data_IF_060878484896
#
_entry.id   IF_060878484896
#
_cell.length_a   1.000
_cell.length_b   1.000
_cell.length_c   1.000
_cell.angle_alpha   90.00
_cell.angle_beta   90.00
_cell.angle_gamma   90.00
#
_symmetry.space_group_name_H-M   'P 1'
#
loop_
_entity.id
_entity.type
_entity.pdbx_description
1 polymer ?
#
# COMPACT_ATOMS: atom_id res chain seq x y z
N UNK A 1 38.14 -27.56 20.81
CA UNK A 1 37.73 -27.70 19.79
C UNK A 1 36.38 -26.90 19.59
N UNK A 2 35.13 -26.91 19.82
CA UNK A 2 34.17 -26.30 20.81
C UNK A 2 33.44 -25.22 21.01
N UNK A 3 34.94 -24.42 21.36
CA UNK A 3 34.45 -23.06 21.84
C UNK A 3 34.71 -22.21 20.03
N UNK A 4 35.50 -22.60 19.04
CA UNK A 4 35.68 -22.21 17.67
C UNK A 4 34.28 -21.89 17.07
N UNK A 5 32.81 -22.83 17.32
CA UNK A 5 31.98 -23.24 16.57
C UNK A 5 31.29 -22.32 17.28
N UNK A 6 31.34 -21.66 18.33
CA UNK A 6 30.21 -20.99 19.24
C UNK A 6 30.35 -19.26 18.37
N UNK A 7 31.79 -18.79 18.08
CA UNK A 7 31.89 -17.53 17.93
C UNK A 7 31.52 -16.94 16.50
N UNK A 8 31.29 -18.07 15.99
CA UNK A 8 30.53 -17.83 14.09
C UNK A 8 29.09 -17.68 14.07
N UNK A 9 28.94 -18.28 15.07
CA UNK A 9 26.73 -17.58 15.39
C UNK A 9 26.02 -16.35 15.69
N UNK A 10 26.73 -16.29 16.69
CA UNK A 10 26.95 -14.73 17.00
C UNK A 10 27.15 -13.20 16.70
N UNK A 11 28.00 -13.57 15.58
CA UNK A 11 28.17 -12.57 14.68
C UNK A 11 26.68 -12.02 13.47
N UNK A 12 25.82 -12.64 13.51
CA UNK A 12 24.31 -12.42 12.76
C UNK A 12 23.25 -12.07 12.93
N UNK A 13 23.02 -12.57 14.47
CA UNK A 13 22.05 -11.94 15.76
C UNK A 13 21.64 -10.88 15.07
N UNK A 14 22.50 -9.64 14.92
CA UNK A 14 21.63 -8.39 14.66
C UNK A 14 21.45 -7.96 13.07
N UNK A 15 21.63 -9.17 12.39
CA UNK A 15 20.98 -9.25 11.03
C UNK A 15 19.38 -10.02 10.99
N UNK A 16 19.14 -9.98 11.72
CA UNK A 16 18.07 -10.97 11.88
C UNK A 16 16.54 -10.56 12.85
N UNK A 17 15.95 -10.23 12.31
CA UNK A 17 14.50 -9.83 12.90
C UNK A 17 14.22 -10.29 13.95
N UNK A 18 13.76 -9.43 14.94
CA UNK A 18 13.35 -10.12 16.03
C UNK A 18 11.97 -10.49 15.98
N UNK A 19 11.50 -10.68 15.35
CA UNK A 19 10.19 -11.42 15.37
C UNK A 19 10.19 -12.75 14.58
N UNK A 20 10.52 -12.62 13.58
CA UNK A 20 10.26 -13.87 12.49
C UNK A 20 11.67 -14.22 12.39
N UNK A 21 13.24 -14.28 13.16
CA UNK A 21 14.27 -14.77 13.59
C UNK A 21 15.21 -15.08 11.92
N UNK A 22 14.75 -14.46 11.00
CA UNK A 22 15.27 -14.60 9.79
C UNK A 22 15.63 -13.31 9.06
N UNK A 23 17.08 -13.41 8.72
CA UNK A 23 17.52 -12.08 7.44
C UNK A 23 16.26 -11.12 7.00
N UNK A 24 16.78 -9.45 7.70
CA UNK A 24 15.85 -8.76 7.30
C UNK A 24 14.97 -8.70 5.78
N UNK A 25 13.85 -9.06 5.05
CA UNK A 25 14.06 -8.72 3.99
C UNK A 25 13.63 -7.40 3.63
N UNK A 26 13.19 -6.32 4.31
CA UNK A 26 12.90 -4.90 3.88
C UNK A 26 12.89 -4.73 5.58
N UNK A 27 14.18 -4.08 6.01
CA UNK A 27 14.04 -3.50 7.76
C UNK A 27 13.18 -2.24 7.15
N UNK A 28 12.39 -2.26 8.68
CA UNK A 28 11.73 -0.68 9.05
C UNK A 28 12.40 -0.56 10.22
N UNK A 29 12.17 0.58 10.93
CA UNK A 29 13.03 1.37 12.09
C UNK A 29 12.14 1.75 12.78
N UNK A 30 11.93 1.84 14.28
CA UNK A 30 11.41 2.87 15.35
C UNK A 30 11.98 3.88 15.21
N UNK A 31 11.40 5.43 14.83
CA UNK A 31 11.91 6.27 15.05
C UNK A 31 12.29 6.50 16.41
N UNK A 32 11.64 6.64 17.41
CA UNK A 32 11.63 6.74 18.95
C UNK A 32 12.64 5.88 19.44
N UNK A 33 13.29 4.33 19.07
CA UNK A 33 14.08 3.87 19.70
C UNK A 33 15.05 3.22 18.94
N UNK A 34 14.82 3.47 17.25
CA UNK A 34 16.39 2.82 16.65
C UNK A 34 15.70 1.06 16.44
N UNK A 35 15.21 0.62 16.96
CA UNK A 35 15.34 -0.69 16.47
C UNK A 35 14.20 -0.85 15.31
N UNK A 36 14.82 -2.41 14.59
CA UNK A 36 14.13 -2.49 13.41
C UNK A 36 13.21 -3.98 13.74
N UNK A 37 12.28 -4.01 12.40
CA UNK A 37 11.32 -5.31 12.13
C UNK A 37 11.67 -5.29 10.37
N UNK A 38 11.00 -6.50 10.51
CA UNK A 38 10.71 -6.45 8.81
C UNK A 38 9.50 -6.00 8.28
N UNK A 39 9.31 -5.44 7.33
CA UNK A 39 7.57 -4.85 6.71
C UNK A 39 6.69 -5.61 6.88
N UNK A 40 6.69 -7.06 6.31
CA UNK A 40 5.78 -7.91 7.00
C UNK A 40 5.69 -8.14 8.40
N UNK A 41 6.37 -8.01 9.39
CA UNK A 41 6.46 -7.94 10.74
C UNK A 41 5.86 -6.80 11.58
N UNK A 42 5.78 -5.45 10.79
CA UNK A 42 5.15 -4.31 11.20
C UNK A 42 3.54 -4.72 11.44
N UNK A 43 2.83 -5.56 10.44
CA UNK A 43 1.18 -5.92 11.05
C UNK A 43 1.39 -6.63 11.90
N UNK A 44 2.11 -7.52 12.68
CA UNK A 44 1.80 -8.18 14.21
C UNK A 44 2.38 -7.27 14.89
N UNK A 45 2.55 -6.19 15.18
CA UNK A 45 2.95 -5.79 16.10
C UNK A 45 1.68 -4.97 16.87
N UNK A 46 1.85 -4.85 17.69
CA UNK A 46 0.48 -4.39 19.08
C UNK A 46 -0.06 -3.26 18.47
N UNK A 47 -1.05 -2.81 17.88
CA UNK A 47 -1.60 -1.69 17.24
C UNK A 47 -2.40 -1.38 18.83
N UNK A 48 -2.66 -0.06 18.66
CA UNK A 48 -3.63 0.68 19.39
C UNK A 48 -4.01 1.99 18.40
N UNK A 49 -5.67 2.16 18.66
CA UNK A 49 -6.20 3.28 17.38
C UNK A 49 -6.64 4.16 18.54
N UNK A 50 -5.65 5.28 19.66
CA UNK A 50 -6.35 5.88 20.42
C UNK A 50 -7.37 7.21 19.90
N UNK A 51 -7.46 7.26 18.51
CA UNK A 51 -7.63 8.80 17.74
C UNK A 51 -7.74 8.10 16.34
N UNK A 52 -9.28 9.07 15.70
CA UNK A 52 -9.38 8.92 14.53
C UNK A 52 -8.68 8.16 12.93
N UNK A 53 -7.41 8.98 13.20
CA UNK A 53 -6.30 9.40 12.20
C UNK A 53 -5.10 8.77 12.59
N UNK A 54 -4.56 8.41 13.50
CA UNK A 54 -3.23 7.72 14.05
C UNK A 54 -3.73 6.35 15.02
N UNK A 55 -1.82 5.73 14.56
CA UNK A 55 -1.85 4.17 14.99
C UNK A 55 -0.78 4.35 16.08
N UNK A 56 -0.92 3.69 17.00
CA UNK A 56 -0.02 3.43 18.13
C UNK A 56 1.10 1.77 17.82
N UNK A 57 2.04 2.20 17.38
CA UNK A 57 3.14 0.96 17.27
C UNK A 57 3.84 1.00 19.00
N UNK A 58 4.18 -0.08 19.13
CA UNK A 58 5.07 -0.95 19.96
C UNK A 58 6.36 -1.65 19.56
N UNK A 59 7.14 -0.92 19.82
CA UNK A 59 8.32 -1.55 19.69
C UNK A 59 8.62 -3.50 20.52
N UNK A 60 8.73 -4.28 19.58
CA UNK A 60 8.52 -5.45 20.35
C UNK A 60 9.72 -5.92 21.31
N UNK A 61 10.78 -5.23 21.13
CA UNK A 61 12.19 -4.88 21.70
C UNK A 61 12.14 -4.24 23.15
N UNK A 62 12.15 -2.97 22.69
CA UNK A 62 12.21 -1.86 24.00
C UNK A 62 10.62 -1.76 24.62
N UNK A 63 9.83 -1.68 23.97
CA UNK A 63 8.29 -1.48 24.27
C UNK A 63 7.99 -0.02 24.23
N UNK A 64 9.21 1.02 23.68
CA UNK A 64 8.46 2.07 23.79
C UNK A 64 7.57 2.58 22.59
N UNK A 65 6.84 3.48 21.92
CA UNK A 65 5.43 3.23 21.28
C UNK A 65 5.80 4.42 20.61
N UNK A 66 5.73 4.12 19.55
CA UNK A 66 5.88 4.99 17.75
C UNK A 66 4.72 5.70 17.53
N UNK A 67 4.07 6.87 17.22
CA UNK A 67 2.79 7.17 16.87
C UNK A 67 2.95 7.67 15.88
N UNK A 68 2.22 7.26 14.87
CA UNK A 68 2.15 7.32 13.02
C UNK A 68 0.87 7.42 13.03
N UNK A 69 0.85 8.11 11.34
CA UNK A 69 -0.69 8.10 10.59
C UNK A 69 -1.26 6.76 10.63
N UNK A 70 -2.44 6.76 10.57
CA UNK A 70 -2.95 5.65 10.28
C UNK A 70 -2.69 5.00 9.45
N UNK A 71 -2.39 5.54 8.07
CA UNK A 71 -1.85 4.75 6.27
C UNK A 71 -0.23 4.63 6.27
N UNK A 72 0.27 5.74 7.13
CA UNK A 72 1.79 5.48 7.08
C UNK A 72 2.29 4.37 7.91
N UNK A 73 3.37 3.88 7.41
CA UNK A 73 4.33 2.89 7.66
C UNK A 73 5.52 3.17 8.23
N UNK A 74 6.46 2.39 9.44
CA UNK A 74 7.57 2.86 10.44
C UNK A 74 8.38 3.02 8.63
N UNK A 75 9.68 4.26 9.08
CA UNK A 75 10.53 4.34 8.07
C UNK A 75 11.32 3.26 7.63
N UNK A 76 11.53 3.53 6.74
CA UNK A 76 13.04 2.32 6.33
C UNK A 76 14.30 2.20 6.81
N UNK A 77 14.87 1.50 7.56
CA UNK A 77 16.62 1.37 7.82
C UNK A 77 17.08 0.86 6.36
N UNK A 78 17.52 2.11 5.70
CA UNK A 78 18.49 2.12 4.61
C UNK A 78 19.84 1.10 5.03
N UNK A 79 20.24 1.83 5.97
CA UNK A 79 21.77 1.07 5.84
C UNK A 79 22.11 -0.03 6.50
N UNK A 80 20.29 -0.71 7.12
CA UNK A 80 20.48 -2.01 8.03
C UNK A 80 20.74 -2.79 6.69
N UNK A 81 19.47 -2.51 5.61
CA UNK A 81 18.89 -3.06 4.05
C UNK A 81 20.23 -3.24 3.31
N UNK A 82 21.15 -2.39 3.39
CA UNK A 82 22.56 -2.48 2.18
C UNK A 82 23.09 -3.57 2.70
N UNK A 83 23.73 -3.30 4.62
CA UNK A 83 24.52 -4.20 5.23
C UNK A 83 24.05 -5.50 5.26
N UNK A 84 22.42 -6.30 5.29
CA UNK A 84 22.18 -6.93 4.77
C UNK A 84 22.35 -7.80 3.76
N UNK A 85 22.12 -6.79 2.61
CA UNK A 85 22.12 -7.42 1.24
C UNK A 85 23.57 -7.63 1.06
N UNK A 86 24.65 -6.76 1.25
CA UNK A 86 26.23 -7.53 1.38
C UNK A 86 26.18 -8.80 1.68
N UNK A 87 25.76 -8.71 3.06
CA UNK A 87 25.97 -10.23 3.90
C UNK A 87 25.76 -11.30 3.25
N UNK A 88 24.22 -10.67 2.64
CA UNK A 88 23.54 -11.90 1.22
C UNK A 88 24.70 -12.46 0.06
N UNK A 89 24.76 -11.27 -1.04
CA UNK A 89 25.84 -11.71 -1.86
C UNK A 89 26.92 -11.77 -1.39
N UNK A 90 28.01 -11.80 0.07
CA UNK A 90 29.23 -12.32 0.40
C UNK A 90 28.90 -13.68 0.58
N UNK A 91 27.73 -14.13 1.25
CA UNK A 91 27.35 -15.81 1.71
C UNK A 91 27.30 -16.62 0.41
N UNK A 92 26.39 -15.93 -0.86
CA UNK A 92 26.60 -16.64 -2.01
C UNK A 92 27.86 -17.14 -2.19
N UNK A 93 28.95 -15.66 -2.48
CA UNK A 93 29.94 -16.17 -3.21
C UNK A 93 30.79 -17.19 -2.15
N UNK A 94 30.92 -17.10 -1.03
CA UNK A 94 31.56 -18.27 -0.14
C UNK A 94 30.97 -19.30 -0.41
N UNK A 95 29.92 -19.30 -0.42
CA UNK A 95 28.98 -20.55 -0.46
C UNK A 95 29.61 -21.80 -2.30
N UNK A 96 29.34 -20.78 -2.90
CA UNK A 96 30.19 -21.44 -4.62
C UNK A 96 31.56 -21.28 -4.31
N UNK A 97 32.18 -20.75 -3.78
CA UNK A 97 33.54 -21.50 -3.34
C UNK A 97 33.97 -22.08 -2.27
N UNK A 98 33.20 -22.76 -1.21
CA UNK A 98 33.29 -24.14 -0.48
C UNK A 98 32.87 -25.06 -1.37
N UNK A 99 31.72 -25.02 -2.05
CA UNK A 99 31.44 -26.42 -2.21
C UNK A 99 31.63 -26.92 -3.81
N UNK A 100 32.89 -26.48 -3.97
CA UNK A 100 33.42 -26.68 -5.71
C UNK A 100 32.44 -26.33 -6.78
N UNK A 101 33.08 -26.48 -8.11
CA UNK A 101 32.32 -26.22 -9.41
C UNK A 101 31.16 -27.30 -9.26
N UNK A 102 29.63 -26.84 -9.12
CA UNK A 102 28.38 -27.25 -9.65
C UNK A 102 28.64 -27.80 -10.88
N UNK A 103 28.84 -29.19 -11.66
CA UNK A 103 29.13 -29.43 -12.84
C UNK A 103 27.63 -28.80 -13.49
N UNK A 104 28.02 -28.23 -15.16
CA UNK A 104 27.45 -26.87 -15.55
C UNK A 104 25.91 -27.40 -16.23
N UNK A 105 26.14 -29.08 -16.61
CA UNK A 105 24.61 -29.73 -16.65
C UNK A 105 23.76 -29.36 -15.71
N UNK A 106 24.02 -29.46 -14.03
CA UNK A 106 23.37 -29.17 -13.61
C UNK A 106 23.09 -28.02 -13.22
N UNK A 107 23.35 -27.18 -13.64
CA UNK A 107 22.88 -25.08 -13.57
C UNK A 107 22.15 -24.99 -14.69
N UNK A 108 22.34 -25.48 -15.71
CA UNK A 108 21.37 -25.63 -16.96
C UNK A 108 19.94 -26.41 -16.84
N UNK A 109 19.91 -27.76 -15.63
CA UNK A 109 18.24 -28.24 -15.55
C UNK A 109 17.58 -27.44 -14.79
N UNK A 110 18.87 -26.74 -13.48
CA UNK A 110 18.03 -25.58 -12.74
C UNK A 110 17.18 -24.63 -12.98
N UNK A 111 18.17 -23.88 -14.00
CA UNK A 111 17.88 -22.64 -14.76
C UNK A 111 16.63 -23.04 -15.43
N UNK A 112 16.20 -24.51 -16.41
CA UNK A 112 14.93 -24.24 -17.11
C UNK A 112 14.02 -24.57 -16.09
N UNK A 113 14.43 -25.33 -14.98
CA UNK A 113 13.15 -25.33 -13.81
C UNK A 113 12.45 -23.96 -13.31
N UNK A 114 13.77 -22.98 -13.24
CA UNK A 114 13.47 -21.89 -12.72
C UNK A 114 13.20 -20.39 -14.03
N UNK A 115 12.95 -21.29 -15.08
CA UNK A 115 12.53 -20.67 -16.26
C UNK A 115 10.97 -20.03 -16.33
N UNK A 116 11.06 -18.83 -16.25
CA UNK A 116 9.66 -18.28 -16.03
C UNK A 116 9.49 -17.74 -17.83
N UNK A 117 8.02 -18.58 -17.54
CA UNK A 117 7.67 -18.24 -19.14
C UNK A 117 7.16 -16.64 -19.35
N UNK A 118 8.37 -16.13 -19.60
CA UNK A 118 8.59 -14.11 -19.75
C UNK A 118 7.26 -14.24 -20.60
N UNK A 119 7.01 -15.13 -22.19
CA UNK A 119 5.68 -14.68 -22.57
C UNK A 119 4.32 -14.51 -21.49
N UNK A 120 4.09 -15.64 -21.33
CA UNK A 120 2.70 -15.80 -19.98
C UNK A 120 3.49 -14.40 -18.84
N UNK A 121 4.63 -13.82 -18.93
CA UNK A 121 4.25 -12.69 -17.92
C UNK A 121 3.74 -11.69 -18.04
N UNK A 122 4.44 -11.48 -19.78
CA UNK A 122 4.40 -10.04 -20.56
C UNK A 122 2.76 -10.40 -20.65
N UNK A 123 2.05 -11.53 -20.93
CA UNK A 123 0.98 -10.84 -21.63
C UNK A 123 0.36 -11.23 -20.17
N UNK A 124 0.10 -11.38 -19.03
CA UNK A 124 -0.40 -11.37 -17.19
C UNK A 124 -0.39 -9.83 -17.66
N UNK A 125 0.96 -9.51 -17.63
CA UNK A 125 1.29 -8.06 -17.23
C UNK A 125 0.32 -6.94 -18.45
N UNK A 126 0.24 -7.14 -19.37
CA UNK A 126 -0.30 -6.55 -20.68
C UNK A 126 -1.76 -6.68 -20.43
N UNK A 127 -2.03 -7.29 -19.73
CA UNK A 127 -3.96 -7.72 -19.76
C UNK A 127 -3.78 -6.99 -18.24
N UNK A 128 -3.27 -6.80 -17.42
CA UNK A 128 -3.67 -5.76 -15.83
C UNK A 128 -3.55 -4.22 -16.43
N UNK A 129 -2.67 -3.94 -16.79
CA UNK A 129 -2.04 -2.57 -17.66
C UNK A 129 -3.31 -2.35 -18.36
N UNK A 130 -3.98 -3.13 -19.54
CA UNK A 130 -5.04 -2.95 -20.03
C UNK A 130 -6.47 -3.07 -19.03
N UNK A 131 -6.38 -3.35 -18.39
CA UNK A 131 -7.67 -3.75 -16.79
C UNK A 131 -7.56 -2.26 -16.25
N UNK A 132 -6.34 -1.68 -15.79
CA UNK A 132 -6.56 -0.86 -15.12
C UNK A 132 -6.41 0.55 -16.08
N UNK A 133 -6.51 0.83 -17.12
CA UNK A 133 -6.39 1.71 -18.15
C UNK A 133 -8.00 1.91 -18.51
N UNK A 134 -8.72 0.73 -18.74
CA UNK A 134 -10.04 1.37 -19.23
C UNK A 134 -11.11 1.61 -17.71
N UNK A 135 -10.24 0.95 -16.51
CA UNK A 135 -11.14 1.43 -15.34
C UNK A 135 -11.02 2.67 -14.79
N UNK A 136 -9.10 3.29 -14.89
CA UNK A 136 -9.50 4.69 -14.97
C UNK A 136 -9.96 5.46 -15.77
N UNK A 137 -10.39 5.20 -17.12
CA UNK A 137 -11.23 5.91 -17.87
C UNK A 137 -12.75 5.79 -17.20
N UNK A 138 -13.57 4.84 -16.63
CA UNK A 138 -14.33 4.79 -16.36
C UNK A 138 -14.81 5.87 -15.03
N UNK A 139 -13.91 5.39 -14.17
CA UNK A 139 -13.81 6.64 -12.84
C UNK A 139 -13.51 8.37 -13.11
N UNK A 140 -12.62 8.51 -14.70
CA UNK A 140 -12.38 9.81 -14.93
C UNK A 140 -14.23 10.11 -15.59
N UNK A 141 -14.61 9.38 -16.52
CA UNK A 141 -16.35 10.17 -16.82
C UNK A 141 -17.48 10.04 -15.59
N UNK A 142 -17.19 8.99 -14.56
CA UNK A 142 -17.79 9.51 -13.68
C UNK A 142 -17.26 10.83 -12.90
N UNK A 143 -16.19 11.00 -12.74
CA UNK A 143 -16.25 12.26 -11.99
C UNK A 143 -16.52 13.70 -13.03
N UNK A 144 -16.37 13.65 -14.12
CA UNK A 144 -16.39 14.48 -15.31
C UNK A 144 -18.15 14.98 -15.02
N UNK A 145 -18.94 13.66 -15.11
CA UNK A 145 -20.28 13.53 -14.77
C UNK A 145 -20.99 14.51 -13.70
N UNK A 146 -20.18 14.05 -12.74
CA UNK A 146 -20.72 14.76 -11.42
C UNK A 146 -20.24 16.45 -11.22
N UNK A 147 -19.27 16.53 -11.57
CA UNK A 147 -18.61 18.03 -11.79
C UNK A 147 -19.74 18.77 -12.73
N UNK A 148 -20.20 18.07 -13.93
CA UNK A 148 -21.00 18.91 -14.75
C UNK A 148 -22.23 18.99 -14.16
N UNK A 149 -23.24 18.19 -12.95
CA UNK A 149 -24.46 18.48 -12.21
C UNK A 149 -24.13 19.07 -11.06
N UNK A 150 -22.87 19.54 -10.12
CA UNK A 150 -22.52 20.17 -9.73
C UNK A 150 -22.35 21.46 -10.21
N UNK A 151 -22.00 21.64 -11.31
CA UNK A 151 -21.84 23.14 -12.11
C UNK A 151 -23.46 23.74 -12.33
N UNK A 152 -24.37 22.58 -12.71
CA UNK A 152 -25.39 23.13 -13.36
C UNK A 152 -26.35 23.54 -12.24
N UNK A 153 -26.20 22.49 -10.59
CA UNK A 153 -26.75 23.14 -9.30
C UNK A 153 -25.99 24.65 -8.97
N UNK A 154 -25.00 24.79 -9.25
CA UNK A 154 -24.39 25.98 -8.78
C UNK A 154 -25.45 27.72 -9.37
N UNK A 155 -25.23 27.06 -10.90
CA UNK A 155 -26.01 27.86 -11.59
C UNK A 155 -27.14 28.07 -11.42
N UNK A 156 -28.08 27.34 -10.85
CA UNK A 156 -29.44 27.24 -10.43
C UNK A 156 -29.46 27.90 -9.73
N UNK A 157 -28.79 27.44 -8.32
CA UNK A 157 -29.24 28.61 -7.16
C UNK A 157 -28.55 30.05 -7.27
N UNK A 158 -27.61 30.51 -8.05
CA UNK A 158 -27.28 31.66 -8.87
C UNK A 158 -28.56 32.47 -8.94
N UNK A 159 -29.40 31.36 -10.24
CA UNK A 159 -30.57 32.15 -10.75
C UNK A 159 -31.97 32.04 -9.72
N UNK A 160 -31.60 31.17 -8.61
CA UNK A 160 -32.88 31.21 -7.79
C UNK A 160 -32.22 32.71 -6.83
N UNK A 161 -31.22 32.92 -6.79
CA UNK A 161 -30.80 33.72 -5.94
C UNK A 161 -31.16 35.16 -6.61
N UNK A 162 -30.86 35.80 -7.54
CA UNK A 162 -31.57 36.83 -8.05
C UNK A 162 -32.87 36.43 -8.75
N UNK A 163 -33.78 35.76 -8.07
CA UNK A 163 -35.09 36.13 -8.58
C UNK A 163 -35.98 36.14 -7.10
N UNK A 164 -34.94 36.22 -6.34
CA UNK A 164 -36.10 36.04 -4.83
C UNK A 164 -36.42 37.16 -4.61
N UNK A 165 -36.51 38.52 -5.29
CA UNK A 165 -37.09 39.33 -5.24
C UNK A 165 -38.51 39.30 -6.00
N UNK A 166 -38.72 38.22 -7.25
CA UNK A 166 -39.68 38.21 -8.34
C UNK A 166 -40.57 37.31 -8.05
N UNK A 167 -40.14 36.03 -7.17
CA UNK A 167 -40.74 34.95 -7.20
C UNK A 167 -41.81 35.11 -5.93
N UNK A 168 -43.47 34.68 -5.50
CA UNK A 168 -44.22 34.02 -4.73
C UNK A 168 -43.08 33.32 -4.22
N UNK A 169 -43.69 33.21 -2.88
CA UNK A 169 -43.49 32.01 -1.70
C UNK A 169 -43.23 30.67 -2.05
N UNK A 170 -44.90 30.16 -2.55
CA UNK A 170 -44.94 28.96 -3.00
C UNK A 170 -44.29 28.70 -4.21
N UNK A 171 -43.57 29.78 -5.67
CA UNK A 171 -42.59 29.75 -6.28
C UNK A 171 -41.18 28.84 -6.00
N UNK A 172 -41.00 30.03 -5.02
CA UNK A 172 -39.62 29.48 -4.32
C UNK A 172 -39.00 28.20 -3.51
N UNK A 173 -40.40 27.96 -3.24
CA UNK A 173 -40.41 26.60 -2.20
C UNK A 173 -40.16 25.33 -3.15
N UNK A 174 -40.74 25.50 -4.26
CA UNK A 174 -41.04 24.55 -5.20
C UNK A 174 -39.63 24.18 -6.06
N UNK A 175 -38.90 25.65 -6.16
CA UNK A 175 -37.65 25.48 -6.58
C UNK A 175 -36.57 24.92 -5.90
N UNK A 176 -37.34 25.32 -4.47
CA UNK A 176 -35.88 24.97 -3.85
C UNK A 176 -35.77 23.55 -3.15
N UNK A 177 -37.15 22.72 -3.53
CA UNK A 177 -37.21 21.42 -3.38
C UNK A 177 -36.35 20.62 -4.44
N UNK A 178 -36.57 21.35 -5.64
CA UNK A 178 -36.35 20.74 -6.82
C UNK A 178 -34.45 20.53 -6.27
N UNK A 179 -34.22 21.66 -6.31
CA UNK A 179 -32.38 21.76 -6.33
C UNK A 179 -31.95 20.92 -4.97
N UNK A 180 -33.02 20.72 -3.83
CA UNK A 180 -32.65 19.81 -2.91
C UNK A 180 -32.95 18.45 -3.34
N UNK A 181 -33.33 18.00 -4.03
CA UNK A 181 -33.90 16.50 -5.04
C UNK A 181 -32.36 16.30 -5.90
N UNK A 182 -32.25 17.39 -6.88
CA UNK A 182 -30.86 17.19 -7.51
C UNK A 182 -29.71 16.65 -6.63
N UNK A 183 -29.36 17.77 -5.73
CA UNK A 183 -28.39 17.70 -4.59
C UNK A 183 -28.14 16.43 -4.08
N UNK A 184 -29.55 15.27 -3.32
CA UNK A 184 -29.65 14.41 -2.93
C UNK A 184 -28.89 13.70 -4.26
N UNK A 185 -29.38 13.29 -5.25
CA UNK A 185 -29.32 12.56 -6.58
C UNK A 185 -27.19 12.71 -6.55
N UNK A 186 -27.26 13.91 -6.38
CA UNK A 186 -25.80 13.72 -6.89
C UNK A 186 -24.97 13.33 -5.74
N UNK A 187 -25.42 13.58 -4.16
CA UNK A 187 -24.55 12.39 -3.15
C UNK A 187 -24.80 11.14 -3.32
N UNK A 188 -25.90 10.35 -3.68
CA UNK A 188 -25.74 9.21 -3.78
C UNK A 188 -25.19 8.55 -4.51
N UNK A 189 -24.96 9.22 -6.12
CA UNK A 189 -23.87 9.00 -7.02
C UNK A 189 -22.52 9.01 -6.67
N UNK A 190 -22.08 9.94 -5.87
CA UNK A 190 -20.85 10.23 -5.18
C UNK A 190 -20.42 8.86 -4.10
N UNK A 191 -21.55 8.42 -3.49
CA UNK A 191 -21.16 7.63 -2.49
C UNK A 191 -21.54 6.26 -3.52
N UNK A 192 -22.05 6.17 -4.09
CA UNK A 192 -22.13 4.89 -5.60
C UNK A 192 -20.65 4.78 -5.82
N UNK A 193 -19.89 5.99 -6.48
CA UNK A 193 -18.62 5.76 -7.13
C UNK A 193 -17.50 5.02 -5.86
N UNK A 194 -17.60 6.13 -4.51
CA UNK A 194 -16.65 5.74 -3.64
C UNK A 194 -16.92 4.49 -3.49
N UNK A 195 -18.08 3.63 -3.42
CA UNK A 195 -18.45 1.86 -2.88
C UNK A 195 -17.63 1.38 -3.84
N UNK A 196 -17.71 1.65 -5.39
CA UNK A 196 -17.42 0.86 -6.30
C UNK A 196 -15.98 0.86 -6.61
N UNK A 197 -15.15 2.29 -5.52
CA UNK A 197 -13.69 2.47 -5.47
C UNK A 197 -13.30 1.32 -4.52
N UNK A 198 -13.77 1.36 -3.52
CA UNK A 198 -13.03 0.88 -2.74
C UNK A 198 -13.59 -0.96 -2.57
N UNK A 199 -14.46 -1.07 -3.19
CA UNK A 199 -14.65 -2.85 -3.86
C UNK A 199 -13.49 -3.15 -4.44
N UNK A 200 -12.97 -2.02 -5.69
CA UNK A 200 -11.99 -2.28 -6.61
C UNK A 200 -10.46 -2.45 -5.50
N UNK A 201 -10.57 -1.64 -4.77
CA UNK A 201 -9.14 -1.73 -4.38
C UNK A 201 -9.35 -3.13 -3.60
N UNK A 202 -9.80 -3.07 -2.77
CA UNK A 202 -10.32 -4.75 -2.62
C UNK A 202 -9.70 -5.93 -3.19
N UNK A 203 -10.51 -5.92 -4.55
CA UNK A 203 -9.91 -6.91 -5.49
C UNK A 203 -8.32 -6.96 -6.16
N UNK A 204 -7.93 -5.43 -6.04
CA UNK A 204 -6.67 -5.77 -6.40
C UNK A 204 -5.94 -6.51 -5.21
N UNK A 205 -6.04 -6.30 -3.94
CA UNK A 205 -5.00 -6.52 -2.55
C UNK A 205 -5.46 -8.11 -2.23
N UNK A 206 -6.27 -8.80 -3.21
CA UNK A 206 -6.44 -10.07 -3.18
C UNK A 206 -5.50 -11.06 -4.03
N UNK A 207 -5.05 -10.55 -5.00
CA UNK A 207 -4.37 -11.84 -5.90
C UNK A 207 -2.82 -11.52 -5.71
#
# INVERSE_FOLDING_TARGET
>A
MLQKLMAKTDSLGHLLCPVCKTPFDEAKVFPTCGHSLCATCEKSVVRTYPAKNTKMLICPICKQTARIDRYEHLPNNVILNEIVRDHRSNRISNEIAVNGLVPISMMDEALEELSVDESAVKESHSNAIRRIGKRQQKVQLGYDNLRAKINLLKNGRQVLKAKTSALSSGQFEIEMDKLRKEKAGILAEMEALERWNERYLADITTD
#
